data_IF_284860354047
#
_entry.id   IF_284860354047
#
_cell.length_a   1.000
_cell.length_b   1.000
_cell.length_c   1.000
_cell.angle_alpha   90.00
_cell.angle_beta   90.00
_cell.angle_gamma   90.00
#
_symmetry.space_group_name_H-M   'P 1'
#
loop_
_entity.id
_entity.type
_entity.pdbx_description
1 polymer ?
#
# COMPACT_ATOMS: atom_id res chain seq x y z
N UNK A 1 -6.86 -4.98 26.23
CA UNK A 1 -6.06 -5.40 25.50
C UNK A 1 -7.24 -5.48 24.18
N UNK A 2 -6.82 -5.06 23.58
CA UNK A 2 -7.48 -4.94 21.81
C UNK A 2 -6.64 -6.10 21.21
N UNK A 3 -7.67 -7.32 21.12
CA UNK A 3 -7.44 -8.25 20.29
C UNK A 3 -7.52 -7.46 19.03
N UNK A 4 -6.22 -7.22 18.03
CA UNK A 4 -6.16 -6.88 17.21
C UNK A 4 -6.87 -7.65 16.24
N UNK A 5 -8.29 -6.97 15.24
CA UNK A 5 -8.54 -8.00 13.99
C UNK A 5 -7.83 -7.71 13.07
N UNK A 6 -6.46 -8.36 13.15
CA UNK A 6 -5.45 -8.46 11.84
C UNK A 6 -6.61 -8.57 10.78
N UNK A 7 -7.20 -8.01 10.34
CA UNK A 7 -7.63 -8.37 8.71
C UNK A 7 -6.52 -8.85 7.36
N UNK A 8 -6.60 -10.21 7.56
CA UNK A 8 -5.14 -11.02 6.71
C UNK A 8 -4.57 -9.66 5.87
N UNK A 9 -3.34 -9.46 6.29
CA UNK A 9 -2.71 -8.29 5.62
C UNK A 9 -3.14 -7.84 4.38
N UNK A 10 -3.51 -9.19 3.41
CA UNK A 10 -3.66 -9.16 1.81
C UNK A 10 -5.26 -8.34 2.15
N UNK A 11 -6.45 -8.71 2.66
CA UNK A 11 -7.66 -7.69 2.95
C UNK A 11 -7.29 -6.40 2.74
N UNK A 12 -6.44 -5.83 3.76
CA UNK A 12 -5.77 -4.44 3.95
C UNK A 12 -5.32 -3.65 3.03
N UNK A 13 -4.31 -4.48 2.45
CA UNK A 13 -3.70 -3.90 1.10
C UNK A 13 -4.53 -4.36 -0.23
N UNK A 14 -5.39 -5.10 -0.40
CA UNK A 14 -6.46 -4.97 -1.49
C UNK A 14 -7.60 -3.88 -0.94
N UNK A 15 -7.78 -3.57 0.13
CA UNK A 15 -8.49 -2.22 0.34
C UNK A 15 -7.86 -0.90 0.24
N UNK A 16 -6.40 -1.22 0.32
CA UNK A 16 -5.97 0.31 0.06
C UNK A 16 -5.63 0.70 -1.47
N UNK A 17 -5.28 -0.61 -1.86
CA UNK A 17 -5.01 -0.40 -3.46
C UNK A 17 -6.22 0.08 -4.50
N UNK A 18 -7.43 -0.55 -4.14
CA UNK A 18 -8.79 0.03 -4.22
C UNK A 18 -9.14 1.82 -3.72
N UNK A 19 -8.66 1.70 -2.86
CA UNK A 19 -8.91 3.11 -2.25
C UNK A 19 -8.16 4.20 -3.22
N UNK A 20 -6.96 4.12 -2.91
CA UNK A 20 -5.12 4.68 -3.57
C UNK A 20 -5.69 5.08 -5.01
N UNK A 21 -6.20 3.89 -6.22
CA UNK A 21 -6.22 4.01 -7.48
C UNK A 21 -8.01 4.36 -7.78
N UNK A 22 -9.13 4.26 -6.88
CA UNK A 22 -10.22 4.99 -6.98
C UNK A 22 -9.98 6.11 -6.47
N UNK A 23 -9.50 7.02 -5.94
CA UNK A 23 -8.88 8.45 -5.52
C UNK A 23 -8.45 8.77 -6.26
N UNK A 24 -7.70 8.45 -7.22
CA UNK A 24 -6.58 8.82 -8.33
C UNK A 24 -6.68 9.96 -9.47
N UNK A 25 -6.28 10.91 -9.34
CA UNK A 25 -6.62 11.68 -10.92
C UNK A 25 -5.21 11.42 -11.59
N UNK A 26 -4.54 10.57 -10.93
CA UNK A 26 -3.43 10.92 -11.66
C UNK A 26 -3.06 9.45 -13.40
N UNK A 27 -2.33 9.49 -14.01
CA UNK A 27 -1.99 8.12 -14.93
C UNK A 27 -2.17 6.77 -14.25
N UNK A 28 -2.81 5.91 -15.01
CA UNK A 28 -3.09 4.83 -14.52
C UNK A 28 -1.60 3.91 -15.28
N UNK A 29 -0.70 3.14 -14.09
CA UNK A 29 -0.07 2.23 -14.60
C UNK A 29 -0.69 0.93 -15.47
N UNK A 30 0.93 0.23 -15.80
CA UNK A 30 0.62 -1.02 -16.85
C UNK A 30 0.57 -2.45 -15.98
N UNK A 31 1.30 -2.29 -14.42
CA UNK A 31 0.94 -3.40 -13.53
C UNK A 31 1.34 -2.71 -12.27
N UNK A 32 0.49 -3.44 -11.18
CA UNK A 32 1.04 -2.82 -9.76
C UNK A 32 1.70 -4.21 -9.08
N UNK A 33 2.39 -3.59 -8.66
CA UNK A 33 3.56 -4.83 -7.91
C UNK A 33 2.96 -4.74 -6.54
N UNK A 34 2.43 -5.96 -5.97
CA UNK A 34 2.41 -6.33 -4.30
C UNK A 34 3.53 -7.37 -3.82
N UNK A 35 3.52 -6.77 -2.28
CA UNK A 35 4.37 -8.20 -1.62
C UNK A 35 3.76 -9.54 -1.16
N UNK A 36 2.38 -9.48 -1.05
CA UNK A 36 1.61 -10.41 -0.73
C UNK A 36 0.96 -11.01 -2.45
N UNK A 37 -0.20 -12.19 -2.49
CA UNK A 37 -1.07 -12.24 -3.39
C UNK A 37 -2.55 -11.64 -2.16
N UNK A 38 -3.20 -11.21 -2.97
CA UNK A 38 -4.70 -10.60 -2.47
C UNK A 38 -5.79 -11.71 -3.23
N UNK A 39 -6.95 -11.78 -1.99
CA UNK A 39 -8.00 -12.89 -2.32
C UNK A 39 -8.97 -12.85 -3.49
N UNK A 40 -9.03 -11.20 -3.33
CA UNK A 40 -9.96 -10.49 -5.01
C UNK A 40 -8.69 -9.86 -6.16
N UNK A 41 -7.44 -10.95 -6.17
CA UNK A 41 -6.83 -10.12 -7.34
C UNK A 41 -7.39 -10.36 -8.64
N UNK A 42 -8.49 -10.88 -9.40
CA UNK A 42 -8.60 -10.96 -10.47
C UNK A 42 -9.55 -9.63 -10.56
N UNK A 43 -10.35 -9.80 -9.60
CA UNK A 43 -11.86 -8.51 -9.41
C UNK A 43 -10.94 -7.31 -9.76
N UNK A 44 -10.04 -7.29 -8.83
CA UNK A 44 -9.52 -5.86 -8.68
C UNK A 44 -8.75 -5.79 -9.90
N UNK A 45 -8.07 -6.37 -10.72
CA UNK A 45 -7.41 -6.74 -11.97
C UNK A 45 -8.61 -5.87 -12.87
N UNK A 46 -9.99 -6.60 -12.83
CA UNK A 46 -10.84 -6.28 -14.24
C UNK A 46 -11.64 -4.66 -13.42
N UNK A 47 -11.87 -4.66 -12.71
CA UNK A 47 -12.08 -3.59 -11.89
C UNK A 47 -11.38 -2.10 -12.41
N UNK A 48 -9.99 -2.20 -11.76
CA UNK A 48 -9.29 -1.30 -12.19
C UNK A 48 -9.03 -1.18 -13.66
N UNK A 49 -9.16 -2.08 -14.96
CA UNK A 49 -9.22 -2.36 -15.64
C UNK A 49 -10.19 -1.28 -16.63
N UNK A 50 -11.51 -1.87 -16.26
CA UNK A 50 -12.66 -1.22 -16.93
C UNK A 50 -12.17 0.16 -16.47
N UNK A 51 -12.41 0.86 -15.22
CA UNK A 51 -12.43 2.38 -14.82
C UNK A 51 -10.75 3.02 -15.62
N UNK A 52 -9.93 2.20 -15.90
CA UNK A 52 -8.90 2.72 -16.58
C UNK A 52 -8.54 2.91 -17.86
N UNK A 53 -9.51 2.54 -18.80
CA UNK A 53 -9.87 2.10 -20.05
C UNK A 53 -8.74 1.05 -20.46
N UNK A 54 -7.74 0.66 -19.59
CA UNK A 54 -6.53 -0.53 -20.34
C UNK A 54 -6.63 -1.64 -19.93
N UNK A 55 -6.22 -2.57 -19.87
CA UNK A 55 -5.05 -3.63 -19.06
C UNK A 55 -4.70 -3.46 -18.12
N UNK A 56 -5.03 -3.30 -16.82
CA UNK A 56 -4.33 -3.35 -15.72
C UNK A 56 -3.89 -4.83 -15.15
N UNK A 57 -2.48 -5.42 -14.37
CA UNK A 57 -2.10 -6.23 -13.70
C UNK A 57 -1.79 -6.04 -12.56
N UNK A 58 -2.21 -7.55 -11.39
CA UNK A 58 -1.70 -7.49 -10.23
C UNK A 58 -0.34 -8.35 -10.43
N UNK A 59 0.36 -8.18 -9.69
CA UNK A 59 2.03 -8.62 -10.31
C UNK A 59 2.42 -9.20 -8.69
N UNK A 60 2.69 -10.40 -8.14
CA UNK A 60 3.14 -10.68 -6.93
C UNK A 60 4.97 -11.46 -7.12
N UNK A 61 5.57 -10.40 -7.78
CA UNK A 61 7.23 -10.67 -7.87
C UNK A 61 7.95 -11.43 -7.42
N UNK A 62 8.53 -11.84 -7.77
CA UNK A 62 9.09 -13.76 -6.83
C UNK A 62 10.72 -13.29 -7.08
N UNK A 63 11.22 -12.67 -8.02
CA UNK A 63 12.71 -12.37 -8.19
C UNK A 63 13.16 -11.65 -9.05
N UNK A 64 14.16 -10.65 -9.26
CA UNK A 64 14.94 -10.12 -10.31
C UNK A 64 14.97 -8.40 -9.81
N UNK A 65 14.60 -7.81 -11.13
CA UNK A 65 14.35 -6.08 -10.59
C UNK A 65 13.04 -5.49 -9.51
N UNK A 66 11.79 -6.65 -9.88
CA UNK A 66 10.76 -5.62 -9.37
C UNK A 66 10.69 -6.25 -8.19
N UNK A 67 11.32 -6.96 -7.80
CA UNK A 67 11.68 -7.61 -6.27
C UNK A 67 12.54 -6.49 -5.56
N UNK A 68 13.28 -5.64 -6.38
CA UNK A 68 13.96 -4.76 -5.60
C UNK A 68 12.96 -3.55 -5.68
N UNK A 69 12.36 -3.56 -6.63
CA UNK A 69 11.35 -1.90 -6.25
C UNK A 69 10.31 -2.09 -4.45
N UNK A 70 9.86 -3.62 -4.74
CA UNK A 70 9.20 -3.86 -3.45
C UNK A 70 9.85 -3.42 -2.00
N UNK A 71 11.36 -4.26 -2.38
CA UNK A 71 11.70 -4.20 -0.53
C UNK A 71 12.27 -2.39 -0.83
N UNK A 72 12.41 -1.85 -1.68
CA UNK A 72 12.63 -0.38 -1.88
C UNK A 72 11.58 0.43 -1.15
N UNK A 73 10.44 0.18 -1.12
CA UNK A 73 8.87 0.48 -1.19
C UNK A 73 9.11 0.46 0.22
N UNK A 74 9.19 -0.70 0.77
CA UNK A 74 9.01 -1.35 2.51
C UNK A 74 9.79 -0.49 3.08
N UNK A 75 11.28 -0.37 2.59
CA UNK A 75 12.05 0.61 3.81
C UNK A 75 11.82 1.78 3.43
N UNK A 76 11.05 2.88 2.27
CA UNK A 76 10.30 4.26 2.47
C UNK A 76 9.10 3.79 3.57
N UNK A 77 8.42 2.95 3.63
CA UNK A 77 6.86 2.88 4.31
C UNK A 77 7.56 3.09 6.38
N UNK A 78 8.43 1.94 6.43
CA UNK A 78 8.87 1.88 7.63
C UNK A 78 9.68 3.11 7.79
N UNK A 79 10.66 3.74 6.78
CA UNK A 79 11.14 5.26 7.14
C UNK A 79 10.42 6.12 7.66
N UNK A 80 9.14 5.89 6.89
CA UNK A 80 8.11 7.46 7.18
C UNK A 80 7.18 6.96 8.34
N UNK A 81 7.38 5.85 8.60
CA UNK A 81 6.17 5.68 9.97
C UNK A 81 7.61 5.92 10.99
N UNK A 82 8.59 5.59 11.32
CA UNK A 82 9.53 6.14 12.18
C UNK A 82 9.56 7.58 12.04
N UNK A 83 9.69 8.25 11.08
CA UNK A 83 9.35 9.35 11.15
C UNK A 83 8.33 10.20 11.33
N UNK A 84 6.84 9.54 11.16
CA UNK A 84 5.86 9.83 12.04
C UNK A 84 5.99 10.31 13.32
N UNK A 85 6.34 8.82 14.10
CA UNK A 85 6.63 8.60 15.81
C UNK A 85 7.46 9.39 16.38
N UNK A 86 8.45 9.41 15.38
CA UNK A 86 9.01 10.63 15.95
C UNK A 86 8.73 11.96 16.36
N UNK A 87 7.64 12.72 14.85
CA UNK A 87 7.38 14.11 15.01
C UNK A 87 6.43 14.01 16.12
N UNK A 88 5.35 13.04 16.20
CA UNK A 88 4.18 12.72 16.95
C UNK A 88 4.93 13.23 18.53
N UNK A 89 6.00 12.17 19.19
CA UNK A 89 6.74 12.86 20.25
C UNK A 89 7.57 13.97 20.89
N UNK A 90 8.46 13.86 19.48
CA UNK A 90 8.40 16.08 19.79
C UNK A 90 7.30 17.23 19.57
N UNK A 91 5.79 16.78 19.31
CA UNK A 91 4.32 17.62 19.43
C UNK A 91 4.06 17.42 20.59
N UNK A 92 4.32 16.55 21.35
CA UNK A 92 3.96 16.13 22.39
C UNK A 92 4.82 16.66 23.60
N UNK A 93 6.06 16.62 23.92
CA UNK A 93 6.63 17.37 24.56
C UNK A 93 7.33 18.67 24.38
N UNK A 94 6.59 19.40 23.08
CA UNK A 94 6.05 20.66 23.02
C UNK A 94 5.06 21.37 23.97
N UNK A 95 4.03 20.16 23.78
CA UNK A 95 2.35 20.59 24.42
C UNK A 95 2.87 20.32 25.83
N UNK A 96 3.79 20.15 26.43
CA UNK A 96 3.66 19.96 27.67
C UNK A 96 4.88 20.85 28.41
N UNK A 97 5.58 21.55 27.91
CA UNK A 97 6.40 22.71 28.08
C UNK A 97 5.74 23.78 28.12
N UNK A 98 4.12 23.87 27.73
CA UNK A 98 3.26 25.46 27.84
C UNK A 98 2.60 25.10 28.75
#
# INVERSE_FOLDING_TARGET
MMEEPLEEDSEAISGLVRQYYSAHRGGWPKSILLPCDIPDREDLEEFLSQISGRRIYIERPQRGERVRLIKSADLNAQEEIKRRTTLAQRRSKTLEWL
#
